data_IF_114195239912
#
_entry.id   IF_114195239912
#
_cell.length_a   1.000
_cell.length_b   1.000
_cell.length_c   1.000
_cell.angle_alpha   90.00
_cell.angle_beta   90.00
_cell.angle_gamma   90.00
#
_symmetry.space_group_name_H-M   'P 1'
#
loop_
_entity.id
_entity.type
_entity.pdbx_description
1 polymer ?
#
# COMPACT_ATOMS: atom_id res chain seq x y z
N UNK A 1 45.26 -5.70 6.51
CA UNK A 1 43.87 -5.27 5.67
C UNK A 1 42.65 -6.22 5.61
N UNK A 2 42.81 -8.13 5.29
CA UNK A 2 42.19 -8.94 5.47
C UNK A 2 41.13 -8.98 6.12
N UNK A 3 42.15 -8.75 7.85
CA UNK A 3 41.02 -9.27 8.80
C UNK A 3 40.01 -7.92 9.14
N UNK A 4 40.13 -7.00 8.41
CA UNK A 4 39.20 -6.02 9.00
C UNK A 4 38.05 -6.10 7.97
N UNK A 5 38.54 -6.27 6.21
CA UNK A 5 37.11 -6.94 5.70
C UNK A 5 36.13 -7.61 6.19
N UNK A 6 36.69 -8.76 7.03
CA UNK A 6 35.83 -9.74 7.64
C UNK A 6 34.97 -9.60 8.55
N UNK A 7 35.46 -9.05 9.03
CA UNK A 7 34.86 -8.41 10.24
C UNK A 7 33.91 -7.45 10.06
N UNK A 8 33.90 -6.09 9.08
CA UNK A 8 32.96 -5.97 8.32
C UNK A 8 31.69 -6.57 8.04
N UNK A 9 32.43 -7.69 6.95
CA UNK A 9 31.46 -8.49 6.86
C UNK A 9 30.04 -9.32 7.32
N UNK A 10 30.84 -9.91 9.01
CA UNK A 10 30.12 -9.86 9.59
C UNK A 10 28.94 -8.94 10.41
N UNK A 11 29.49 -8.07 10.79
CA UNK A 11 28.96 -7.11 11.37
C UNK A 11 27.69 -6.72 10.29
N UNK A 12 28.04 -6.48 8.90
CA UNK A 12 27.28 -6.39 7.96
C UNK A 12 25.88 -7.19 7.72
N UNK A 13 26.35 -8.45 7.89
CA UNK A 13 25.19 -9.64 7.93
C UNK A 13 24.50 -9.91 9.27
N UNK A 14 25.41 -9.91 10.37
CA UNK A 14 24.48 -9.74 11.59
C UNK A 14 23.38 -8.98 11.36
N UNK A 15 23.63 -7.40 11.45
CA UNK A 15 22.95 -5.74 11.13
C UNK A 15 22.07 -6.47 10.09
N UNK A 16 22.14 -7.53 9.22
CA UNK A 16 21.08 -7.56 7.87
C UNK A 16 20.19 -8.89 8.23
N UNK A 17 20.55 -9.51 9.13
CA UNK A 17 19.70 -10.57 9.82
C UNK A 17 19.11 -10.14 10.76
N UNK A 18 19.30 -9.62 12.11
CA UNK A 18 18.90 -8.77 12.83
C UNK A 18 17.62 -8.19 12.25
N UNK A 19 17.87 -7.25 11.71
CA UNK A 19 16.63 -6.23 11.21
C UNK A 19 16.06 -7.12 10.41
N UNK A 20 16.34 -8.10 9.59
CA UNK A 20 15.28 -8.60 8.94
C UNK A 20 14.50 -9.99 9.63
N UNK A 21 15.05 -10.38 10.51
CA UNK A 21 14.18 -11.47 11.86
C UNK A 21 13.23 -10.67 12.58
N UNK A 22 13.98 -9.10 13.17
CA UNK A 22 13.08 -8.11 14.11
C UNK A 22 11.91 -7.85 13.57
N UNK A 23 12.28 -7.51 12.22
CA UNK A 23 11.09 -6.97 11.02
C UNK A 23 9.97 -8.20 10.62
N UNK A 24 10.81 -9.55 10.25
CA UNK A 24 9.35 -10.38 10.37
C UNK A 24 8.68 -11.42 11.42
N UNK A 25 9.52 -10.79 12.77
CA UNK A 25 8.27 -11.12 13.60
C UNK A 25 7.52 -10.40 14.24
N UNK A 26 7.81 -9.01 13.92
CA UNK A 26 6.55 -7.58 13.95
C UNK A 26 5.72 -7.86 12.81
N UNK A 27 6.05 -7.94 12.04
CA UNK A 27 4.80 -8.14 10.84
C UNK A 27 4.37 -9.85 10.90
N UNK A 28 4.76 -11.00 11.54
CA UNK A 28 3.93 -11.82 11.90
C UNK A 28 2.99 -11.57 12.80
N UNK A 29 3.38 -10.43 14.06
CA UNK A 29 2.05 -10.30 14.75
C UNK A 29 1.04 -9.31 14.32
N UNK A 30 1.37 -8.73 13.39
CA UNK A 30 0.46 -8.14 12.87
C UNK A 30 0.44 -7.88 11.37
N UNK A 31 0.43 -8.74 10.33
CA UNK A 31 0.82 -8.63 8.93
C UNK A 31 -0.12 -7.26 8.13
N UNK A 32 -1.28 -6.86 9.12
CA UNK A 32 -2.02 -6.32 8.61
C UNK A 32 -1.72 -4.68 8.51
N UNK A 33 -1.33 -4.62 9.44
CA UNK A 33 -0.38 -3.60 10.00
C UNK A 33 0.52 -3.12 9.09
N UNK A 34 1.69 -4.10 8.76
CA UNK A 34 2.69 -3.52 8.46
C UNK A 34 2.64 -3.77 6.69
N UNK A 35 1.03 -3.83 6.11
CA UNK A 35 0.55 -4.12 5.13
C UNK A 35 0.28 -2.01 4.62
N UNK A 36 -0.05 -1.58 5.69
CA UNK A 36 -0.69 -0.26 6.05
C UNK A 36 0.92 0.57 6.27
N UNK A 37 1.63 0.27 7.06
CA UNK A 37 2.82 0.71 6.76
C UNK A 37 3.58 1.02 5.70
N UNK A 38 3.88 0.00 5.37
CA UNK A 38 4.43 -0.17 3.98
C UNK A 38 3.99 0.71 2.66
N UNK A 39 2.71 0.84 2.78
CA UNK A 39 1.66 1.65 1.72
C UNK A 39 1.87 2.75 2.39
N UNK A 40 1.93 3.73 3.65
CA UNK A 40 1.92 4.71 3.62
C UNK A 40 3.49 5.35 3.28
N UNK A 41 4.61 4.26 3.70
CA UNK A 41 5.71 4.61 3.46
C UNK A 41 6.56 5.16 1.78
N UNK A 42 4.95 5.25 0.77
CA UNK A 42 5.34 5.42 -0.14
C UNK A 42 5.67 7.43 -0.37
N UNK A 43 5.29 8.00 0.38
CA UNK A 43 4.70 9.38 -0.05
C UNK A 43 6.70 10.22 -0.02
N UNK A 44 7.72 9.34 0.92
CA UNK A 44 8.96 9.83 0.79
C UNK A 44 9.96 9.62 -0.25
N UNK A 45 9.07 9.06 -1.92
CA UNK A 45 9.72 9.49 -2.71
C UNK A 45 10.90 8.71 -3.16
N UNK A 46 11.86 7.82 -2.60
CA UNK A 46 12.73 6.93 -3.15
C UNK A 46 12.65 6.06 -4.05
N UNK A 47 12.67 6.15 -5.47
CA UNK A 47 12.45 5.09 -6.66
C UNK A 47 13.27 3.65 -7.04
N UNK A 48 14.54 3.94 -5.80
CA UNK A 48 14.82 2.39 -5.56
C UNK A 48 13.88 1.12 -4.36
N UNK A 49 13.48 1.98 -3.61
CA UNK A 49 12.22 1.36 -2.65
C UNK A 49 11.01 0.45 -3.38
N UNK A 50 10.66 0.96 -4.80
CA UNK A 50 8.96 0.24 -5.23
C UNK A 50 9.30 -1.16 -5.27
N UNK A 51 10.53 -1.96 -6.34
CA UNK A 51 10.45 -3.11 -6.43
C UNK A 51 10.43 -4.02 -4.83
N UNK A 52 11.29 -3.54 -3.93
CA UNK A 52 11.65 -3.91 -2.58
C UNK A 52 10.07 -3.78 -2.37
N UNK A 53 9.98 -2.84 -1.87
CA UNK A 53 8.43 -2.57 -0.98
C UNK A 53 7.03 -3.54 -2.26
N UNK A 54 7.04 -3.75 -3.31
CA UNK A 54 6.34 -4.64 -4.03
C UNK A 54 6.36 -5.73 -3.07
N UNK A 55 7.49 -6.31 -2.87
CA UNK A 55 7.70 -8.21 -2.74
C UNK A 55 7.09 -7.50 -1.27
N UNK A 56 7.33 -6.63 -0.36
CA UNK A 56 6.83 -7.09 0.90
C UNK A 56 5.99 -6.95 0.92
N UNK A 57 4.92 -6.00 -0.24
CA UNK A 57 3.08 -6.15 0.42
C UNK A 57 2.72 -7.35 0.28
N UNK A 58 3.42 -7.60 -1.60
CA UNK A 58 3.15 -9.56 -1.65
C UNK A 58 3.31 -10.47 -1.12
N UNK A 59 4.42 -10.28 0.17
CA UNK A 59 4.75 -11.21 1.20
C UNK A 59 3.40 -11.14 2.39
N UNK A 60 3.20 -9.72 2.70
CA UNK A 60 2.53 -9.44 3.68
C UNK A 60 0.74 -9.87 3.17
N UNK A 61 0.60 -10.15 2.11
CA UNK A 61 -0.68 -10.64 1.75
C UNK A 61 -0.66 -12.09 1.75
N UNK A 62 0.66 -12.87 1.64
CA UNK A 62 0.43 -14.30 1.52
C UNK A 62 0.73 -14.53 3.25
N UNK A 63 1.23 -13.70 3.83
CA UNK A 63 0.98 -13.50 5.97
C UNK A 63 -0.61 -13.45 5.98
N UNK A 64 -1.52 -13.39 4.96
CA UNK A 64 -2.94 -13.43 5.60
C UNK A 64 -3.26 -11.46 6.30
N UNK A 65 -2.75 -11.08 5.15
CA UNK A 65 -2.60 -9.49 5.92
C UNK A 65 -4.16 -8.85 5.29
N UNK A 66 -5.42 -8.63 6.17
CA UNK A 66 -6.53 -7.86 5.54
C UNK A 66 -6.32 -6.78 5.16
N UNK A 67 -6.42 -6.23 3.63
CA UNK A 67 -6.29 -4.91 3.66
C UNK A 67 -7.47 -4.46 3.81
N UNK A 68 -8.62 -4.91 4.37
CA UNK A 68 -10.42 -4.26 4.53
C UNK A 68 -9.83 -3.63 6.11
N UNK A 69 -9.09 -4.44 6.39
CA UNK A 69 -9.04 -3.75 8.48
C UNK A 69 -8.51 -2.73 8.57
N UNK A 70 -9.38 -1.64 9.35
CA UNK A 70 -8.92 -0.59 9.53
C UNK A 70 -7.72 -0.38 10.53
N UNK A 71 -6.48 0.65 10.28
CA UNK A 71 -5.30 0.71 10.58
C UNK A 71 -5.32 1.86 11.00
N UNK A 72 -3.97 2.63 11.04
CA UNK A 72 -3.79 4.07 11.99
C UNK A 72 -4.83 5.21 11.06
N UNK A 73 -5.22 5.80 12.29
CA UNK A 73 -6.33 7.06 11.74
C UNK A 73 -8.23 6.01 11.33
N UNK A 74 -8.25 5.24 11.14
CA UNK A 74 -9.23 4.15 11.37
C UNK A 74 -9.17 4.26 9.66
N UNK A 75 -8.38 4.41 8.68
CA UNK A 75 -8.05 4.15 7.41
C UNK A 75 -7.49 2.18 7.29
N UNK A 76 -8.44 2.15 6.06
CA UNK A 76 -7.56 0.59 5.84
C UNK A 76 -6.40 1.01 4.93
N UNK A 77 -5.57 -0.12 4.46
CA UNK A 77 -4.27 -0.41 3.58
C UNK A 77 -4.71 0.74 2.38
N UNK A 78 -5.80 -0.31 2.29
CA UNK A 78 -6.50 0.82 0.38
C UNK A 78 -6.87 1.78 -0.14
N UNK A 79 -7.67 2.38 1.35
CA UNK A 79 -7.96 3.98 1.38
C UNK A 79 -6.87 4.66 1.75
N UNK A 80 -5.53 4.43 2.21
CA UNK A 80 -4.85 4.60 2.48
C UNK A 80 -3.98 5.12 0.76
N UNK A 81 -3.85 3.67 0.66
CA UNK A 81 -2.83 4.08 -1.13
C UNK A 81 -3.62 4.74 -1.80
N UNK A 82 -4.97 5.00 -1.77
CA UNK A 82 -5.61 5.97 -2.76
C UNK A 82 -5.44 7.23 -2.27
N UNK A 83 -4.69 7.92 -0.77
CA UNK A 83 -4.53 9.15 0.05
C UNK A 83 -3.77 9.43 -0.52
N UNK A 84 -2.44 8.37 -0.98
CA UNK A 84 -0.92 8.58 -1.27
C UNK A 84 -0.81 8.43 -2.64
N UNK A 85 -1.59 8.34 -3.06
CA UNK A 85 -1.51 7.86 -5.02
C UNK A 85 -1.23 7.08 -5.40
N UNK A 86 -0.78 5.87 -4.34
CA UNK A 86 -0.07 4.40 -4.62
C UNK A 86 -0.56 3.51 -5.74
N UNK A 87 -0.04 4.02 -6.95
CA UNK A 87 -0.65 2.85 -8.10
C UNK A 87 -0.43 1.84 -8.08
N UNK A 88 0.73 1.59 -7.49
CA UNK A 88 1.17 -0.13 -7.39
C UNK A 88 0.55 -0.41 -6.43
N UNK A 89 -0.12 -0.23 -4.86
CA UNK A 89 -0.89 -0.65 -3.73
C UNK A 89 -1.94 -0.81 -4.57
N UNK A 90 -2.84 0.19 -4.98
CA UNK A 90 -4.26 0.62 -5.56
C UNK A 90 -4.34 -0.83 -6.64
N UNK A 91 -3.15 -0.96 -7.18
CA UNK A 91 -3.70 -2.43 -8.56
C UNK A 91 -3.84 -3.66 -7.84
N UNK A 92 -2.79 -3.72 -6.89
CA UNK A 92 -2.54 -5.25 -5.96
C UNK A 92 -3.95 -5.52 -5.11
N UNK A 93 -4.46 -4.35 -4.42
CA UNK A 93 -5.67 -4.22 -3.13
C UNK A 93 -7.22 -4.18 -3.66
N UNK A 94 -6.85 -3.64 -4.96
CA UNK A 94 -8.15 -3.05 -5.32
C UNK A 94 -9.22 -4.91 -5.43
N UNK A 95 -8.45 -6.04 -6.35
CA UNK A 95 -8.88 -6.97 -6.47
C UNK A 95 -9.43 -7.87 -4.96
N UNK A 96 -8.75 -7.37 -3.93
CA UNK A 96 -9.25 -8.10 -2.34
C UNK A 96 -9.90 -7.06 -2.00
N UNK A 97 -9.93 -6.52 -2.32
CA UNK A 97 -11.01 -5.47 -0.89
C UNK A 97 -12.37 -5.27 -1.66
N UNK A 98 -13.17 -5.57 -0.39
CA UNK A 98 -14.75 -5.54 -0.38
C UNK A 98 -14.88 -4.20 -1.02
N UNK A 99 -16.19 -4.25 -1.47
CA UNK A 99 -17.22 -3.32 -1.91
C UNK A 99 -17.16 -2.16 -0.90
N UNK A 100 -17.21 -2.15 0.08
CA UNK A 100 -17.13 -1.52 0.84
C UNK A 100 -16.33 -0.34 0.60
N UNK A 101 -15.13 -0.98 1.19
CA UNK A 101 -13.48 -0.35 1.83
C UNK A 101 -13.47 -0.01 -0.17
N UNK A 102 -13.96 -0.59 -0.98
CA UNK A 102 -13.70 0.10 -2.36
C UNK A 102 -14.29 1.57 -2.42
N UNK A 103 -15.40 1.81 -2.32
CA UNK A 103 -16.23 2.77 -2.33
C UNK A 103 -15.64 3.72 -1.47
N UNK A 104 -14.94 3.74 0.00
CA UNK A 104 -14.47 4.11 0.49
C UNK A 104 -13.06 5.30 -0.07
N UNK A 105 -12.45 4.20 -0.36
CA UNK A 105 -11.31 4.45 -1.04
C UNK A 105 -12.51 5.35 -2.58
N UNK A 106 -12.79 5.01 -3.13
CA UNK A 106 -13.28 5.73 -4.19
C UNK A 106 -13.77 7.23 -3.72
N UNK A 107 -14.80 7.18 -2.81
CA UNK A 107 -14.88 8.81 -2.18
C UNK A 107 -14.02 9.15 -1.92
N UNK A 108 -12.82 9.15 -1.66
CA UNK A 108 -11.70 9.77 -0.88
C UNK A 108 -10.88 10.37 -1.74
N UNK A 109 -11.11 9.78 -3.37
CA UNK A 109 -10.35 10.33 -4.02
C UNK A 109 -11.37 11.08 -5.25
N UNK A 110 -12.65 11.02 -4.77
CA UNK A 110 -13.65 12.45 -5.59
C UNK A 110 -13.74 13.46 -4.54
N UNK A 111 -12.94 13.36 -2.89
CA UNK A 111 -13.42 14.39 -2.87
C UNK A 111 -12.11 15.77 -3.55
N UNK A 112 -11.15 15.34 -3.98
CA UNK A 112 -10.31 16.35 -4.80
C UNK A 112 -10.19 16.13 -6.03
N UNK A 113 -11.08 15.95 -6.54
CA UNK A 113 -11.27 15.59 -8.20
C UNK A 113 -10.10 16.01 -8.91
N UNK A 114 -10.28 17.45 -8.57
CA UNK A 114 -8.88 18.34 -9.85
C UNK A 114 -7.53 17.18 -9.59
N UNK A 115 -7.06 16.76 -8.62
CA UNK A 115 -5.91 16.31 -8.23
C UNK A 115 -6.02 15.14 -8.33
N UNK A 116 -7.00 14.40 -7.95
CA UNK A 116 -7.08 12.83 -8.22
C UNK A 116 -7.81 12.15 -9.07
N UNK A 117 -7.83 12.92 -10.28
CA UNK A 117 -8.55 12.37 -11.23
C UNK A 117 -7.82 11.00 -12.15
N UNK A 118 -6.57 11.12 -12.07
CA UNK A 118 -5.69 10.26 -12.14
C UNK A 118 -5.69 8.53 -11.69
N UNK A 119 -6.14 8.42 -10.39
CA UNK A 119 -6.67 7.83 -9.24
C UNK A 119 -7.51 7.22 -9.57
N UNK A 120 -8.76 7.85 -9.94
CA UNK A 120 -10.35 7.70 -9.89
C UNK A 120 -10.47 6.35 -11.71
N UNK A 121 -9.39 7.31 -12.45
CA UNK A 121 -9.35 6.26 -13.72
C UNK A 121 -8.55 5.10 -13.51
N UNK A 122 -7.73 4.49 -12.41
CA UNK A 122 -6.85 4.05 -11.78
C UNK A 122 -7.94 2.73 -11.57
N UNK A 123 -8.27 3.22 -10.19
CA UNK A 123 -9.33 2.91 -10.10
C UNK A 123 -10.37 1.49 -10.44
N UNK A 124 -11.01 2.54 -11.48
CA UNK A 124 -12.49 2.11 -12.26
C UNK A 124 -11.30 1.07 -13.56
N UNK A 125 -10.42 1.27 -13.66
CA UNK A 125 -9.57 0.64 -14.78
C UNK A 125 -9.11 -1.31 -14.29
N UNK A 126 -8.51 -0.52 -12.53
CA UNK A 126 -8.61 -1.63 -11.84
C UNK A 126 -9.56 -3.01 -11.62
N UNK A 127 -10.48 -2.44 -11.86
CA UNK A 127 -11.54 -2.90 -11.75
C UNK A 127 -12.78 -3.66 -12.40
N UNK A 128 -12.43 -3.39 -13.74
CA UNK A 128 -13.10 -3.40 -15.25
C UNK A 128 -13.96 -2.61 -15.68
N UNK A 129 -14.00 -1.61 -14.53
CA UNK A 129 -15.23 -0.42 -14.40
C UNK A 129 -15.16 0.67 -15.94
N UNK A 130 -15.58 -0.69 -17.25
CA UNK A 130 -15.68 0.85 -18.56
C UNK A 130 -16.43 1.81 -18.98
N UNK A 131 -17.79 2.17 -18.07
CA UNK A 131 -18.78 2.92 -18.30
C UNK A 131 -19.05 3.54 -17.48
N UNK A 132 -17.93 4.08 -16.48
CA UNK A 132 -18.57 4.74 -15.66
C UNK A 132 -17.17 5.85 -15.91
N UNK A 133 -17.29 7.86 -16.06
CA UNK A 133 -16.12 8.03 -16.32
C UNK A 133 -16.20 8.46 -14.47
N UNK A 134 -15.11 8.75 -14.13
CA UNK A 134 -15.02 9.61 -12.61
C UNK A 134 -15.55 10.43 -12.04
N UNK A 135 -16.07 12.13 -13.33
CA UNK A 135 -16.83 12.74 -12.80
C UNK A 135 -17.83 12.31 -13.36
N UNK A 136 -18.82 11.59 -13.94
CA UNK A 136 -20.23 10.88 -13.54
C UNK A 136 -20.44 10.82 -12.12
N UNK A 137 -19.63 9.45 -12.05
CA UNK A 137 -19.70 8.63 -10.53
C UNK A 137 -19.36 9.80 -9.26
N UNK A 138 -18.21 10.56 -9.49
CA UNK A 138 -18.42 11.14 -8.02
C UNK A 138 -19.90 12.45 -7.51
N UNK A 139 -20.19 13.04 -9.19
CA UNK A 139 -21.22 13.76 -9.29
C UNK A 139 -22.87 12.79 -8.79
N UNK A 140 -22.61 11.28 -9.07
CA UNK A 140 -23.66 10.33 -9.03
C UNK A 140 -23.44 9.91 -7.08
N UNK A 141 -22.21 9.92 -6.82
CA UNK A 141 -22.05 9.27 -5.69
C UNK A 141 -22.68 10.38 -4.36
N UNK A 142 -23.25 11.68 -4.55
CA UNK A 142 -23.60 12.69 -3.43
C UNK A 142 -23.02 12.30 -2.68
N UNK A 143 -21.92 12.83 -2.03
CA UNK A 143 -21.07 12.67 -0.35
C UNK A 143 -21.66 13.93 0.03
N UNK A 144 -22.80 13.87 0.14
CA UNK A 144 -22.86 14.84 1.65
C UNK A 144 -22.40 14.84 2.63
#
# INVERSE_FOLDING_TARGET
>A
MRKISLVLGCIFWTVFITRFAYGTVEVFKNPSLALYMIVVSDKTGSPSTSTMRDLRMSFYLLLVANPNAPQYWGRSAFEEAVAVANFAAIKKLTPLVNEKVYLLGVQLACHNIDTDYEVLEYLFKARGEQLLTPINFCKTANLD
#
